data_IF_065857602782
#
_entry.id   IF_065857602782
#
_cell.length_a   1.000
_cell.length_b   1.000
_cell.length_c   1.000
_cell.angle_alpha   90.00
_cell.angle_beta   90.00
_cell.angle_gamma   90.00
#
_symmetry.space_group_name_H-M   'P 1'
#
loop_
_entity.id
_entity.type
_entity.pdbx_description
1 polymer ?
#
# COMPACT_ATOMS: atom_id res chain seq x y z
N UNK A 1 43.33 -1.08 -14.83
CA UNK A 1 42.28 -1.79 -14.02
C UNK A 1 41.35 -2.36 -14.45
N UNK A 2 41.31 -3.64 -13.77
CA UNK A 2 40.63 -4.74 -14.46
C UNK A 2 38.80 -4.46 -14.66
N UNK A 3 38.54 -4.84 -15.41
CA UNK A 3 36.96 -4.55 -16.20
C UNK A 3 35.81 -5.30 -14.96
N UNK A 4 35.12 -5.41 -15.25
CA UNK A 4 34.07 -6.02 -14.47
C UNK A 4 34.20 -7.72 -15.21
N UNK A 5 34.05 -8.34 -14.04
CA UNK A 5 34.24 -9.97 -14.32
C UNK A 5 35.56 -10.77 -14.41
N UNK A 6 36.71 -10.08 -14.70
CA UNK A 6 38.01 -9.97 -14.38
C UNK A 6 38.22 -10.52 -12.95
N UNK A 7 39.10 -11.45 -12.67
CA UNK A 7 40.11 -11.61 -11.78
C UNK A 7 40.54 -10.36 -10.91
N UNK A 8 40.30 -10.05 -9.61
CA UNK A 8 40.97 -9.30 -8.95
C UNK A 8 41.85 -9.96 -7.45
N UNK A 9 42.19 -9.20 -7.19
CA UNK A 9 42.86 -9.78 -5.48
C UNK A 9 42.43 -8.54 -4.65
N UNK A 10 42.46 -7.72 -5.05
CA UNK A 10 42.42 -6.07 -3.73
C UNK A 10 41.32 -5.30 -4.51
N UNK A 11 40.42 -4.47 -4.52
CA UNK A 11 39.54 -3.77 -4.93
C UNK A 11 40.01 -2.77 -5.88
N UNK A 12 40.93 -1.67 -5.50
CA UNK A 12 41.78 -1.19 -6.41
C UNK A 12 42.20 -1.04 -7.78
N UNK A 13 42.06 -3.16 -7.87
CA UNK A 13 43.20 -3.61 -9.11
C UNK A 13 41.60 -3.25 -10.34
N UNK A 14 40.40 -3.34 -9.55
CA UNK A 14 38.94 -2.88 -10.40
C UNK A 14 38.80 -1.65 -11.00
N UNK A 15 38.05 -1.41 -12.10
CA UNK A 15 37.84 -0.01 -12.48
C UNK A 15 36.97 0.89 -11.61
N UNK A 16 37.04 2.18 -11.86
CA UNK A 16 36.52 2.63 -11.10
C UNK A 16 34.45 2.28 -10.63
N UNK A 17 34.46 2.77 -9.16
CA UNK A 17 32.42 2.33 -8.66
C UNK A 17 32.82 0.79 -8.70
N UNK A 18 34.11 -0.09 -8.67
CA UNK A 18 34.32 -1.46 -8.48
C UNK A 18 34.75 -2.21 -7.55
N UNK A 19 34.07 -2.91 -6.71
CA UNK A 19 34.81 -3.47 -5.70
C UNK A 19 35.36 -5.41 -6.22
N UNK A 20 36.32 -5.62 -5.66
CA UNK A 20 36.68 -7.16 -5.48
C UNK A 20 35.96 -8.10 -5.08
N UNK A 21 35.05 -8.93 -5.44
CA UNK A 21 34.16 -9.58 -4.42
C UNK A 21 34.95 -10.91 -4.00
N UNK A 22 35.41 -10.90 -2.45
CA UNK A 22 35.57 -11.88 -1.52
C UNK A 22 35.31 -13.46 -2.27
N UNK A 23 33.89 -13.89 -2.68
CA UNK A 23 33.51 -14.59 -2.95
C UNK A 23 33.96 -15.29 -3.80
N UNK A 24 34.36 -15.01 -5.13
CA UNK A 24 34.61 -15.34 -6.45
C UNK A 24 35.72 -14.88 -7.28
N UNK A 25 36.35 -14.02 -5.66
CA UNK A 25 37.33 -13.52 -6.81
C UNK A 25 37.60 -12.67 -7.95
N UNK A 26 36.34 -11.99 -8.73
CA UNK A 26 36.28 -11.24 -9.47
C UNK A 26 35.83 -9.22 -9.12
N UNK A 27 35.76 -8.82 -10.26
CA UNK A 27 35.90 -7.47 -10.15
C UNK A 27 33.96 -7.57 -10.87
N UNK A 28 33.46 -6.08 -9.39
CA UNK A 28 31.71 -6.18 -9.42
C UNK A 28 31.51 -5.62 -8.73
N UNK A 29 30.48 -4.50 -10.30
CA UNK A 29 29.99 -3.18 -9.70
C UNK A 29 29.55 -2.96 -8.41
N UNK A 30 29.76 -1.83 -7.76
CA UNK A 30 29.01 -1.26 -6.46
C UNK A 30 26.89 -1.13 -6.57
N UNK A 31 26.46 -1.27 -5.67
CA UNK A 31 25.40 -1.75 -5.69
C UNK A 31 24.44 -0.35 -6.56
N UNK A 32 24.77 0.93 -6.49
CA UNK A 32 24.31 1.68 -7.11
C UNK A 32 25.16 2.04 -8.73
N UNK A 33 25.65 0.70 -9.46
CA UNK A 33 26.35 0.76 -10.28
C UNK A 33 25.93 -0.25 -11.39
N UNK A 34 26.00 0.04 -12.62
CA UNK A 34 26.09 -1.08 -13.40
C UNK A 34 26.77 -1.62 -14.60
N UNK A 35 26.93 -2.67 -14.84
CA UNK A 35 27.89 -2.80 -16.13
C UNK A 35 28.05 -2.54 -17.25
N UNK A 36 28.46 -1.62 -18.23
CA UNK A 36 28.15 -1.83 -19.09
C UNK A 36 29.69 -1.87 -19.99
N UNK A 37 29.98 -2.57 -21.00
CA UNK A 37 31.53 -2.52 -21.92
C UNK A 37 32.55 -2.77 -20.77
N UNK A 38 32.36 -3.34 -19.76
CA UNK A 38 34.06 -3.40 -18.83
C UNK A 38 33.37 -2.60 -17.46
N UNK A 39 32.75 -1.50 -17.60
CA UNK A 39 32.86 -0.28 -16.92
C UNK A 39 31.53 -0.24 -15.87
N UNK A 40 31.65 0.26 -14.86
CA UNK A 40 30.46 0.62 -14.06
C UNK A 40 29.78 2.06 -14.06
N UNK A 41 28.75 2.31 -14.80
CA UNK A 41 27.93 3.54 -14.83
C UNK A 41 27.20 3.37 -13.77
N UNK A 42 26.63 4.91 -13.25
CA UNK A 42 25.43 5.10 -12.36
C UNK A 42 24.11 4.45 -13.16
N UNK A 43 23.81 3.66 -11.73
CA UNK A 43 22.42 3.14 -12.54
C UNK A 43 21.19 3.79 -12.78
N UNK A 44 20.14 4.02 -13.79
CA UNK A 44 19.08 4.98 -14.40
C UNK A 44 18.28 5.36 -13.15
N UNK A 45 18.01 5.81 -12.87
CA UNK A 45 16.31 6.39 -11.68
C UNK A 45 15.26 6.54 -12.27
N UNK A 46 14.43 5.87 -11.50
CA UNK A 46 12.69 5.52 -12.16
C UNK A 46 12.48 6.73 -13.01
N UNK A 47 11.21 6.80 -14.23
CA UNK A 47 10.85 7.79 -14.71
C UNK A 47 11.56 8.04 -16.66
N UNK A 48 13.54 7.69 -16.09
CA UNK A 48 14.48 8.00 -16.71
C UNK A 48 14.62 6.82 -18.03
N UNK A 49 15.03 6.82 -19.35
CA UNK A 49 15.27 6.40 -20.64
C UNK A 49 15.94 5.10 -20.48
N UNK A 50 15.64 3.91 -20.66
CA UNK A 50 15.94 2.52 -20.37
C UNK A 50 16.14 2.03 -21.72
N UNK A 51 17.12 1.01 -21.75
CA UNK A 51 16.92 -0.23 -23.06
C UNK A 51 17.16 -1.73 -22.47
N UNK A 52 17.12 -1.70 -21.15
CA UNK A 52 17.30 -3.21 -20.37
C UNK A 52 17.52 -2.71 -19.07
N UNK A 53 16.63 -4.08 -18.34
CA UNK A 53 16.34 -3.97 -16.92
C UNK A 53 17.67 -3.70 -15.85
N UNK A 54 18.64 -4.24 -16.26
CA UNK A 54 19.86 -3.68 -15.23
C UNK A 54 20.24 -2.38 -15.04
N UNK A 55 20.08 -1.68 -16.14
CA UNK A 55 20.31 -0.46 -16.35
C UNK A 55 20.00 0.12 -15.19
N UNK A 56 18.43 -0.34 -14.47
CA UNK A 56 17.33 0.87 -13.38
C UNK A 56 17.92 0.81 -12.16
N UNK A 57 17.69 1.62 -11.64
CA UNK A 57 17.88 1.50 -9.89
C UNK A 57 17.62 0.54 -9.18
N UNK A 58 18.11 -0.12 -8.30
CA UNK A 58 17.59 -1.33 -7.33
C UNK A 58 16.11 -1.17 -7.34
N UNK A 59 15.65 -2.82 -7.17
CA UNK A 59 13.85 -2.42 -7.34
C UNK A 59 13.20 -2.28 -8.43
N UNK A 60 13.87 -2.29 -9.54
CA UNK A 60 13.45 -1.43 -10.98
C UNK A 60 13.15 -2.27 -12.40
N UNK A 61 12.61 -2.04 -12.93
CA UNK A 61 12.57 -2.66 -14.67
C UNK A 61 12.34 -1.79 -15.34
N UNK A 62 12.80 -1.77 -16.65
CA UNK A 62 12.81 -1.69 -17.78
C UNK A 62 11.17 -1.42 -18.61
N UNK A 63 10.70 -0.26 -18.26
CA UNK A 63 9.15 -0.83 -18.93
C UNK A 63 9.60 -0.69 -20.75
N UNK A 64 9.35 -1.85 -21.57
CA UNK A 64 10.18 -2.17 -22.80
C UNK A 64 9.34 -1.35 -23.50
N UNK A 65 7.70 -0.90 -23.00
CA UNK A 65 6.38 0.24 -23.74
C UNK A 65 7.02 1.43 -23.94
N UNK A 66 6.95 1.64 -22.80
CA UNK A 66 7.50 3.41 -22.09
C UNK A 66 8.80 3.87 -22.88
N UNK A 67 9.69 2.82 -22.76
CA UNK A 67 10.93 2.62 -23.06
C UNK A 67 11.86 3.52 -21.61
N UNK A 68 11.17 3.48 -20.57
CA UNK A 68 11.46 4.15 -19.23
C UNK A 68 11.36 2.98 -17.42
N UNK A 69 12.60 3.32 -16.96
CA UNK A 69 12.56 2.94 -15.69
C UNK A 69 11.65 2.70 -14.69
N UNK A 70 11.23 1.99 -14.04
CA UNK A 70 9.53 1.75 -13.52
C UNK A 70 10.19 1.09 -11.76
N UNK A 71 9.71 1.23 -10.87
CA UNK A 71 9.57 0.51 -9.91
C UNK A 71 9.11 -0.61 -9.99
N UNK A 72 10.02 -1.73 -9.55
CA UNK A 72 8.66 -3.02 -9.06
C UNK A 72 7.65 -2.90 -8.38
N UNK A 73 6.64 -3.98 -8.12
CA UNK A 73 5.60 -3.80 -7.72
C UNK A 73 5.98 -4.13 -5.95
N UNK A 74 5.45 -3.12 -5.30
CA UNK A 74 5.98 -3.01 -3.55
C UNK A 74 6.58 -2.25 -3.65
N UNK A 75 7.28 -1.14 -4.90
CA UNK A 75 8.21 0.03 -4.41
C UNK A 75 7.98 0.82 -4.88
N UNK A 76 8.18 2.18 -4.41
CA UNK A 76 7.79 3.85 -4.82
C UNK A 76 9.29 3.90 -5.34
N UNK A 77 8.84 5.38 -6.04
CA UNK A 77 10.45 6.08 -6.37
C UNK A 77 10.61 7.21 -5.45
N UNK A 78 11.23 7.62 -4.72
CA UNK A 78 11.83 8.81 -4.31
C UNK A 78 11.82 9.70 -4.84
N UNK A 79 12.46 11.06 -4.22
CA UNK A 79 12.83 12.66 -5.15
C UNK A 79 14.13 12.21 -6.08
N UNK A 80 14.50 11.27 -5.88
CA UNK A 80 15.90 11.00 -6.55
C UNK A 80 16.15 10.05 -7.57
N UNK A 81 14.11 9.65 -7.79
CA UNK A 81 14.01 8.45 -8.38
C UNK A 81 14.59 7.29 -8.22
N UNK A 82 15.05 6.71 -6.47
CA UNK A 82 15.57 5.51 -6.34
C UNK A 82 14.43 4.61 -5.87
N UNK A 83 14.09 3.26 -6.33
CA UNK A 83 13.18 2.67 -5.82
C UNK A 83 12.60 2.08 -4.25
N UNK A 84 12.55 2.83 -3.12
CA UNK A 84 11.79 2.31 -2.05
C UNK A 84 10.75 1.44 -1.86
N UNK A 85 10.59 0.85 -0.51
CA UNK A 85 9.86 -0.06 -0.72
C UNK A 85 8.20 0.85 0.36
N UNK A 86 7.11 0.37 -0.55
CA UNK A 86 6.11 0.83 0.01
C UNK A 86 5.95 1.34 1.34
N UNK A 87 5.22 2.10 1.67
CA UNK A 87 5.05 2.64 2.98
C UNK A 87 3.49 2.01 3.37
N UNK A 88 3.56 0.73 4.96
CA UNK A 88 2.51 0.43 5.10
C UNK A 88 1.10 1.18 5.28
N UNK A 89 0.13 0.35 5.53
CA UNK A 89 -1.01 1.40 6.25
C UNK A 89 -1.25 1.68 7.98
N UNK A 90 -1.72 2.89 7.84
CA UNK A 90 -1.24 3.36 9.28
C UNK A 90 -0.17 3.74 9.64
N UNK A 91 0.62 3.90 8.58
CA UNK A 91 2.03 4.47 9.12
C UNK A 91 2.13 6.20 8.25
N UNK A 92 3.11 7.28 8.91
CA UNK A 92 2.89 8.38 8.08
C UNK A 92 3.59 7.83 6.67
N UNK A 93 3.00 9.15 6.03
CA UNK A 93 3.37 9.48 4.79
C UNK A 93 3.09 11.26 4.34
N UNK A 94 3.79 11.59 3.10
CA UNK A 94 3.61 12.88 2.69
C UNK A 94 2.66 12.77 1.27
N UNK A 95 3.13 12.00 0.50
CA UNK A 95 2.26 11.53 -0.91
C UNK A 95 1.61 10.28 -1.42
N UNK A 96 0.34 9.91 -1.62
CA UNK A 96 -0.45 8.63 -1.49
C UNK A 96 0.56 7.74 -2.73
N UNK A 97 1.45 7.92 -3.66
CA UNK A 97 2.13 7.20 -4.39
C UNK A 97 3.42 6.44 -3.43
N UNK A 98 3.34 6.92 -2.10
CA UNK A 98 4.39 6.27 -1.33
C UNK A 98 3.65 4.97 -0.45
N UNK A 99 2.17 5.12 -0.56
CA UNK A 99 1.49 4.24 0.21
C UNK A 99 1.91 2.65 -0.53
N UNK A 100 1.48 1.45 0.23
CA UNK A 100 1.01 0.22 -0.53
C UNK A 100 -0.14 0.56 -1.67
N UNK A 101 -0.10 -0.40 -2.27
CA UNK A 101 -1.40 -0.44 -3.43
C UNK A 101 -2.81 -0.45 -2.52
N UNK A 102 -3.88 0.16 -3.26
CA UNK A 102 -5.35 0.35 -2.54
C UNK A 102 -5.19 1.08 -0.90
N UNK A 103 -4.13 2.43 -0.54
CA UNK A 103 -4.07 2.80 0.07
C UNK A 103 -3.57 4.29 -0.40
N UNK A 104 -4.64 5.68 0.08
CA UNK A 104 -3.99 6.73 -0.09
C UNK A 104 -3.34 7.69 1.44
N UNK A 105 -2.89 8.27 1.10
CA UNK A 105 -2.21 9.46 2.09
C UNK A 105 -3.49 10.44 2.06
N UNK A 106 -3.71 10.03 3.78
CA UNK A 106 -4.75 11.08 3.85
C UNK A 106 -4.82 11.05 5.87
N UNK A 107 -5.04 12.03 6.73
CA UNK A 107 -5.80 11.94 7.53
C UNK A 107 -5.90 11.00 8.48
N UNK A 108 -5.34 10.48 9.21
CA UNK A 108 -5.80 9.38 10.45
C UNK A 108 -7.58 9.17 10.74
N UNK A 109 -8.10 7.98 10.30
CA UNK A 109 -9.23 7.56 10.29
C UNK A 109 -9.82 8.44 11.79
N UNK A 110 -8.63 8.27 12.55
CA UNK A 110 -9.10 8.31 14.26
C UNK A 110 -8.59 9.65 14.67
N UNK A 111 -9.04 10.86 14.79
CA UNK A 111 -8.62 11.91 15.03
C UNK A 111 -7.94 11.53 16.68
N UNK A 112 -6.69 11.77 16.42
CA UNK A 112 -5.83 11.73 17.66
C UNK A 112 -6.60 12.63 18.57
N UNK A 113 -6.48 11.73 20.09
CA UNK A 113 -6.79 12.60 21.37
C UNK A 113 -6.12 14.03 21.03
N UNK A 114 -6.31 15.50 21.40
CA UNK A 114 -5.59 16.20 21.49
C UNK A 114 -4.82 15.79 22.88
N UNK A 115 -3.19 17.04 22.15
CA UNK A 115 -2.48 16.48 23.18
C UNK A 115 -2.00 17.87 23.97
N UNK A 116 -1.90 17.69 25.15
CA UNK A 116 -1.18 18.57 26.39
C UNK A 116 -0.14 19.41 26.06
N UNK A 117 -0.02 20.26 25.83
CA UNK A 117 1.25 20.91 25.37
C UNK A 117 1.65 22.15 26.70
N UNK A 118 2.70 21.26 27.60
CA UNK A 118 2.94 21.89 28.66
C UNK A 118 3.51 22.92 28.87
N UNK A 119 4.43 23.64 27.22
CA UNK A 119 4.80 25.20 27.47
C UNK A 119 3.53 25.99 26.73
N UNK A 120 2.62 25.79 26.18
CA UNK A 120 1.44 26.66 26.27
C UNK A 120 -0.04 26.54 26.99
N UNK A 121 -0.02 25.55 28.18
CA UNK A 121 -1.28 25.13 28.97
C UNK A 121 -2.62 24.55 28.19
N UNK A 122 -2.40 24.54 27.00
CA UNK A 122 -3.33 24.24 26.19
C UNK A 122 -3.38 22.86 25.42
N UNK A 123 -4.66 22.03 24.91
CA UNK A 123 -4.71 20.80 24.10
C UNK A 123 -4.42 21.61 22.80
N UNK A 124 -3.34 21.05 22.03
CA UNK A 124 -2.62 21.34 20.81
C UNK A 124 -3.44 20.11 20.26
N UNK A 125 -3.77 20.11 19.01
CA UNK A 125 -3.82 18.72 18.08
C UNK A 125 -2.92 18.52 17.58
N UNK A 126 -2.46 17.73 18.13
CA UNK A 126 -1.10 16.53 16.85
C UNK A 126 -1.31 17.12 15.38
N UNK A 127 -0.17 17.72 15.05
CA UNK A 127 0.08 17.96 13.62
C UNK A 127 -0.95 17.10 12.67
N UNK A 128 -1.46 17.86 10.88
CA UNK A 128 -2.01 16.56 10.07
C UNK A 128 -1.00 15.82 9.53
N UNK A 129 -0.57 14.92 9.96
CA UNK A 129 0.82 13.91 9.94
C UNK A 129 -0.16 12.97 9.26
N UNK A 130 0.11 12.71 7.90
CA UNK A 130 -0.89 11.89 6.57
C UNK A 130 -0.40 10.58 7.05
N UNK A 131 -1.65 9.52 7.01
CA UNK A 131 -1.09 8.73 7.01
C UNK A 131 -1.49 7.67 5.81
N UNK A 132 -0.95 6.59 5.49
CA UNK A 132 -1.50 5.67 4.44
C UNK A 132 -3.01 5.14 4.88
N UNK A 133 -3.77 5.59 4.47
CA UNK A 133 -5.08 4.67 4.71
C UNK A 133 -5.83 3.93 3.68
N UNK A 134 -6.18 2.79 3.81
CA UNK A 134 -6.88 1.94 2.86
C UNK A 134 -7.86 2.81 2.01
N UNK A 135 -8.03 2.05 1.05
CA UNK A 135 -9.33 3.30 0.27
C UNK A 135 -10.18 2.70 1.14
N UNK A 136 -11.81 3.18 0.57
CA UNK A 136 -13.06 2.49 0.95
C UNK A 136 -13.05 1.32 -0.14
N UNK A 137 -13.74 0.49 0.77
CA UNK A 137 -14.04 -1.21 0.43
C UNK A 137 -12.51 -1.87 0.88
N UNK A 138 -11.20 -1.35 0.97
CA UNK A 138 -10.36 -2.37 1.44
C UNK A 138 -10.25 -1.67 3.06
N UNK A 139 -9.53 -2.76 3.24
CA UNK A 139 -9.32 -2.86 5.06
C UNK A 139 -7.61 -3.57 5.00
N UNK A 140 -7.17 -3.20 6.37
CA UNK A 140 -5.50 -3.60 6.49
C UNK A 140 -5.75 -5.24 6.88
N UNK A 141 -4.84 -5.78 6.01
CA UNK A 141 -3.92 -7.05 6.19
C UNK A 141 -2.64 -6.99 6.69
N UNK A 142 -2.12 -7.31 7.32
CA UNK A 142 -0.77 -6.87 7.39
C UNK A 142 -0.12 -5.90 6.84
N UNK A 143 1.15 -6.02 5.47
CA UNK A 143 1.25 -5.10 5.33
C UNK A 143 0.50 -4.39 3.80
N UNK A 144 -0.74 -5.09 4.18
CA UNK A 144 -1.35 -4.77 2.35
C UNK A 144 -3.32 -3.98 2.84
N UNK A 145 -3.24 -3.82 1.91
CA UNK A 145 -5.10 -3.49 2.01
C UNK A 145 -5.36 -4.31 1.30
N UNK A 146 -5.98 -4.77 1.44
CA UNK A 146 -7.42 -6.20 1.02
C UNK A 146 -8.88 -6.03 1.05
N UNK A 147 -9.66 -6.46 -0.33
CA UNK A 147 -11.02 -6.28 -0.29
C UNK A 147 -11.79 -6.46 1.23
N UNK A 148 -12.30 -5.82 1.64
CA UNK A 148 -13.04 -5.43 2.45
C UNK A 148 -14.24 -6.46 2.14
N UNK A 149 -14.57 -7.45 3.47
CA UNK A 149 -15.61 -8.82 3.09
C UNK A 149 -16.96 -8.39 3.40
N UNK A 150 -18.01 -8.57 2.41
CA UNK A 150 -19.29 -8.22 2.28
C UNK A 150 -20.05 -9.22 3.57
N UNK A 151 -21.52 -8.87 3.62
CA UNK A 151 -22.16 -9.78 4.88
C UNK A 151 -22.07 -10.87 4.14
N UNK A 152 -22.33 -11.69 5.50
CA UNK A 152 -21.78 -13.25 5.53
C UNK A 152 -20.96 -14.04 5.12
N UNK A 153 -19.84 -13.33 5.12
CA UNK A 153 -18.39 -13.86 4.43
C UNK A 153 -17.48 -13.62 5.75
N UNK A 154 -16.48 -14.74 5.81
CA UNK A 154 -15.86 -15.02 7.30
C UNK A 154 -15.03 -14.01 7.24
N UNK A 155 -14.89 -13.51 8.52
CA UNK A 155 -14.03 -12.58 8.93
C UNK A 155 -13.09 -13.07 10.39
N UNK A 156 -11.89 -12.68 10.37
CA UNK A 156 -11.10 -12.70 11.73
C UNK A 156 -11.14 -11.84 13.12
N UNK A 157 -11.91 -10.54 12.80
CA UNK A 157 -11.48 -9.74 13.81
C UNK A 157 -12.51 -8.45 13.12
N UNK A 158 -12.47 -7.40 14.16
CA UNK A 158 -13.24 -6.15 13.72
C UNK A 158 -12.84 -5.40 12.54
N UNK A 159 -13.33 -4.30 11.54
CA UNK A 159 -12.99 -3.47 10.76
C UNK A 159 -12.50 -4.38 9.14
N UNK A 160 -13.02 -5.59 9.03
CA UNK A 160 -12.82 -6.22 8.07
C UNK A 160 -13.57 -6.07 6.83
N UNK A 161 -15.05 -5.78 7.47
CA UNK A 161 -16.58 -6.07 6.69
C UNK A 161 -16.53 -4.67 5.93
N UNK A 162 -17.78 -4.62 5.07
CA UNK A 162 -17.91 -3.52 4.32
C UNK A 162 -18.27 -2.76 4.86
N UNK A 163 -18.24 -1.04 5.05
CA UNK A 163 -19.04 0.00 5.14
C UNK A 163 -20.92 -0.32 5.46
N UNK A 164 -21.20 -0.06 7.03
CA UNK A 164 -21.83 -0.26 7.39
C UNK A 164 -22.45 -1.88 7.84
N UNK A 165 -21.08 -2.70 7.72
CA UNK A 165 -20.99 -4.01 8.62
C UNK A 165 -19.80 -4.34 9.38
N UNK A 166 -20.08 -4.90 10.20
CA UNK A 166 -18.89 -5.38 11.42
C UNK A 166 -18.83 -6.96 11.53
N UNK A 167 -17.56 -7.64 11.75
CA UNK A 167 -17.36 -9.25 12.51
C UNK A 167 -18.11 -9.16 13.55
N UNK A 168 -19.10 -10.40 13.37
CA UNK A 168 -20.26 -11.17 14.61
C UNK A 168 -18.91 -10.80 15.90
N UNK A 169 -17.52 -10.81 16.05
CA UNK A 169 -16.98 -10.83 17.57
C UNK A 169 -15.83 -10.27 16.39
N UNK A 170 -14.94 -9.87 18.24
CA UNK A 170 -13.46 -9.09 17.43
C UNK A 170 -12.79 -10.34 17.65
N UNK A 171 -12.88 -11.92 17.49
CA UNK A 171 -12.14 -13.05 17.26
C UNK A 171 -12.45 -13.61 16.44
N UNK A 172 -13.41 -12.65 15.38
CA UNK A 172 -14.09 -13.75 14.01
C UNK A 172 -15.42 -13.72 14.26
N UNK A 173 -15.45 -14.51 12.73
CA UNK A 173 -17.04 -15.03 12.39
C UNK A 173 -17.76 -14.78 11.37
N UNK A 174 -18.88 -14.12 11.11
CA UNK A 174 -19.27 -13.62 9.60
C UNK A 174 -19.54 -11.92 9.84
N UNK A 175 -19.45 -11.50 8.52
CA UNK A 175 -19.31 -10.10 8.49
C UNK A 175 -21.27 -9.79 8.31
N UNK A 176 -21.51 -8.94 9.47
CA UNK A 176 -23.02 -8.91 9.48
C UNK A 176 -23.32 -7.54 9.49
N UNK A 177 -24.41 -6.84 8.57
CA UNK A 177 -24.73 -5.71 8.59
C UNK A 177 -25.21 -4.72 10.27
N UNK A 178 -24.97 -3.89 10.36
CA UNK A 178 -25.46 -3.05 11.40
C UNK A 178 -27.09 -2.90 11.34
N UNK A 179 -27.52 -2.59 12.79
CA UNK A 179 -29.31 -2.99 12.80
C UNK A 179 -29.75 -2.17 11.95
N UNK A 180 -29.68 -0.80 10.96
CA UNK A 180 -30.15 -0.19 10.33
C UNK A 180 -30.24 -0.22 9.45
N UNK A 181 -29.16 -1.39 8.91
CA UNK A 181 -29.00 -2.24 7.39
C UNK A 181 -29.68 -2.84 7.04
N UNK A 182 -29.76 -3.43 5.74
CA UNK A 182 -29.60 -4.95 5.41
C UNK A 182 -28.77 -5.63 4.30
N UNK A 183 -28.39 -6.95 4.19
CA UNK A 183 -27.75 -7.46 3.39
C UNK A 183 -28.13 -7.45 1.67
N UNK A 184 -27.41 -6.68 1.20
CA UNK A 184 -28.15 -6.80 -0.27
C UNK A 184 -26.55 -7.21 -1.17
N UNK A 185 -26.71 -8.05 -1.91
CA UNK A 185 -25.05 -8.83 -2.50
C UNK A 185 -23.60 -8.35 -1.14
N UNK A 186 -23.31 -7.47 -1.93
CA UNK A 186 -21.85 -7.36 -1.13
C UNK A 186 -21.72 -5.90 -0.09
N UNK A 187 -22.77 -5.51 -0.01
CA UNK A 187 -23.14 -4.15 0.34
C UNK A 187 -24.59 -4.29 1.59
N UNK A 188 -24.45 -3.52 2.52
CA UNK A 188 -25.18 -3.10 3.80
C UNK A 188 -26.14 -1.59 3.59
N UNK A 189 -27.05 -1.90 2.31
CA UNK A 189 -27.96 -0.50 2.55
C UNK A 189 -29.18 -0.05 3.68
N UNK A 190 -29.19 0.83 3.23
CA UNK A 190 -30.17 1.48 4.80
C UNK A 190 -31.33 0.80 4.56
N UNK A 191 -32.20 0.14 5.63
CA UNK A 191 -32.88 0.20 5.35
C UNK A 191 -34.82 0.88 5.06
N UNK A 192 -35.56 -0.03 4.32
CA UNK A 192 -36.14 1.13 3.98
C UNK A 192 -37.51 1.39 4.51
N UNK A 193 -38.00 2.57 4.83
CA UNK A 193 -38.81 3.08 5.56
C UNK A 193 -40.42 2.52 4.81
N UNK A 194 -41.64 1.99 5.66
CA UNK A 194 -42.58 1.97 5.03
C UNK A 194 -42.86 2.78 4.23
N UNK A 195 -44.08 2.39 3.17
CA UNK A 195 -44.35 2.37 1.34
C UNK A 195 -43.19 2.68 0.88
N UNK A 196 -42.25 2.27 1.03
CA UNK A 196 -40.94 1.86 0.00
C UNK A 196 -40.80 0.29 -0.57
N UNK A 197 -40.69 0.27 -1.71
CA UNK A 197 -40.94 -0.83 -2.55
C UNK A 197 -39.63 -2.07 -1.92
N UNK A 198 -40.15 -3.15 -1.23
CA UNK A 198 -39.49 -4.39 -0.69
C UNK A 198 -39.28 -5.50 -1.78
N UNK A 199 -38.58 -6.42 -1.24
CA UNK A 199 -38.80 -7.84 -1.84
C UNK A 199 -38.91 -8.63 -0.52
N UNK A 200 -38.06 -8.47 0.88
CA UNK A 200 -37.74 -9.60 1.59
C UNK A 200 -38.13 -8.44 3.31
N UNK A 201 -38.78 -8.80 4.16
CA UNK A 201 -38.68 -8.19 5.53
C UNK A 201 -37.59 -7.61 5.68
N UNK A 202 -36.43 -8.38 5.64
CA UNK A 202 -34.94 -8.27 6.12
C UNK A 202 -34.76 -6.73 5.53
N UNK A 203 -35.47 -6.22 4.76
CA UNK A 203 -35.31 -5.20 4.08
C UNK A 203 -35.50 -4.02 4.68
N UNK A 204 -36.75 -4.11 5.58
CA UNK A 204 -37.63 -2.84 6.27
C UNK A 204 -36.88 -2.71 7.57
N UNK A 205 -37.30 -1.51 7.93
CA UNK A 205 -36.98 -0.69 9.19
C UNK A 205 -38.04 -2.05 10.42
N UNK A 206 -37.68 -1.77 11.50
CA UNK A 206 -37.60 -2.51 12.83
C UNK A 206 -39.10 -2.38 12.84
N UNK A 207 -39.73 -3.70 13.31
CA UNK A 207 -41.37 -3.58 13.42
C UNK A 207 -42.46 -3.75 11.88
N UNK A 208 -41.48 -3.84 10.81
CA UNK A 208 -42.33 -3.85 9.85
C UNK A 208 -41.85 -5.06 8.67
N UNK A 209 -43.20 -5.61 8.24
CA UNK A 209 -42.94 -6.59 7.12
C UNK A 209 -43.46 -5.54 5.53
N UNK A 210 -42.62 -6.81 4.62
CA UNK A 210 -42.63 -6.68 3.44
C UNK A 210 -44.06 -6.94 2.93
N UNK A 211 -45.16 -6.35 2.37
CA UNK A 211 -46.36 -6.55 1.75
C UNK A 211 -46.05 -6.26 0.59
N UNK A 212 -46.93 -7.14 -0.24
CA UNK A 212 -46.86 -7.26 -1.28
C UNK A 212 -48.50 -6.47 -1.38
N UNK A 213 -48.55 -5.13 -2.54
CA UNK A 213 -49.89 -4.35 -2.68
C UNK A 213 -50.72 -5.25 -3.26
N UNK A 214 -51.37 -5.26 -3.11
CA UNK A 214 -52.59 -5.63 -4.14
C UNK A 214 -53.58 -4.85 -5.08
#
# INVERSE_FOLDING_TARGET
MNAIGNNCQQSHQCTHNAICTPLVNKCACLPHFYNESGACKPRIPSGQFCKEDYQCTLNSTCNLIARQCQCLRGYYDDKDGLCQVRIVAESSCNETHQCTYDAECLPPKMRPRPIFNSTSGMLVNAGEDLTCQCKDLFFRNGTKCDPSKGPGKPCTGLGQCVHNAECQTPFGGVCLCSNTHYPEGNECPQKKPPLMPCTHDSQCVFNSTCNKIE
#
